data_IF_883041504936
#
_entry.id   IF_883041504936
#
_cell.length_a   1.000
_cell.length_b   1.000
_cell.length_c   1.000
_cell.angle_alpha   90.00
_cell.angle_beta   90.00
_cell.angle_gamma   90.00
#
_symmetry.space_group_name_H-M   'P 1'
#
loop_
_entity.id
_entity.type
_entity.pdbx_description
1 polymer ?
2 non-polymer ?
3 non-polymer ?
4 non-polymer ?
5 water ?
#
# COMPACT_ATOMS: atom_id res chain seq x y z
N UNK A 1 -14.58 6.22 24.08
CA UNK A 1 -14.81 5.89 22.64
C UNK A 1 -13.55 5.25 22.05
N UNK A 2 -13.75 4.22 21.25
CA UNK A 2 -12.66 3.50 20.63
C UNK A 2 -12.23 4.24 19.35
N UNK A 3 -10.98 4.00 18.94
CA UNK A 3 -10.53 4.59 17.65
C UNK A 3 -11.10 3.73 16.54
N UNK A 4 -11.95 4.28 15.66
CA UNK A 4 -12.51 3.49 14.56
C UNK A 4 -11.53 3.50 13.37
N UNK A 5 -11.15 2.32 12.93
CA UNK A 5 -10.18 2.14 11.84
C UNK A 5 -10.84 1.38 10.70
N UNK A 6 -10.67 1.92 9.50
CA UNK A 6 -11.17 1.21 8.32
C UNK A 6 -9.96 0.96 7.41
N UNK A 7 -9.72 -0.32 7.09
CA UNK A 7 -8.57 -0.68 6.27
C UNK A 7 -9.02 -1.36 4.98
N UNK A 8 -8.42 -1.01 3.84
CA UNK A 8 -8.77 -1.72 2.58
C UNK A 8 -7.71 -2.79 2.30
N UNK A 9 -8.11 -3.82 1.56
CA UNK A 9 -7.19 -4.89 1.12
C UNK A 9 -6.74 -5.77 2.28
N UNK A 10 -7.66 -6.36 3.03
CA UNK A 10 -7.21 -7.12 4.22
C UNK A 10 -7.16 -8.62 4.04
N UNK A 11 -7.23 -9.15 2.84
CA UNK A 11 -7.26 -10.58 2.62
C UNK A 11 -5.93 -11.25 2.90
N UNK A 12 -4.83 -10.50 2.82
CA UNK A 12 -3.52 -11.06 3.13
C UNK A 12 -2.53 -9.90 3.33
N UNK A 13 -1.28 -10.29 3.53
CA UNK A 13 -0.22 -9.31 3.58
C UNK A 13 -0.38 -8.28 4.67
N UNK A 14 0.11 -7.07 4.34
CA UNK A 14 0.14 -6.00 5.29
C UNK A 14 -1.21 -5.72 5.88
N UNK A 15 -2.22 -5.58 4.99
CA UNK A 15 -3.56 -5.21 5.48
C UNK A 15 -4.11 -6.26 6.46
N UNK A 16 -3.94 -7.55 6.16
CA UNK A 16 -4.37 -8.58 7.10
C UNK A 16 -3.61 -8.47 8.45
N UNK A 17 -2.29 -8.32 8.43
CA UNK A 17 -1.54 -8.25 9.68
C UNK A 17 -1.83 -7.01 10.48
N UNK A 18 -2.03 -5.88 9.81
CA UNK A 18 -2.35 -4.63 10.50
C UNK A 18 -3.72 -4.70 11.13
N UNK A 19 -4.74 -5.20 10.43
CA UNK A 19 -6.06 -5.33 10.99
C UNK A 19 -6.04 -6.20 12.28
N UNK A 20 -5.34 -7.33 12.27
CA UNK A 20 -5.34 -8.12 13.52
C UNK A 20 -4.43 -7.58 14.60
N UNK A 21 -3.36 -6.88 14.23
CA UNK A 21 -2.53 -6.22 15.23
C UNK A 21 -3.38 -5.18 15.98
N UNK A 22 -4.17 -4.38 15.23
CA UNK A 22 -4.94 -3.32 15.86
C UNK A 22 -6.10 -3.92 16.67
N UNK A 23 -6.79 -4.92 16.13
CA UNK A 23 -7.96 -5.46 16.84
C UNK A 23 -7.56 -6.19 18.13
N UNK A 24 -6.40 -6.82 18.15
CA UNK A 24 -5.89 -7.56 19.27
C UNK A 24 -5.09 -6.70 20.25
N UNK A 25 -4.95 -5.40 19.98
CA UNK A 25 -4.17 -4.57 20.94
C UNK A 25 -4.63 -4.81 22.37
N UNK A 26 -3.68 -5.02 23.27
CA UNK A 26 -3.98 -5.25 24.69
C UNK A 26 -4.82 -4.14 25.28
N UNK A 27 -4.69 -2.88 24.91
CA UNK A 27 -5.52 -1.79 25.40
C UNK A 27 -6.96 -1.78 24.88
N UNK A 28 -7.31 -2.58 23.86
CA UNK A 28 -8.66 -2.59 23.31
C UNK A 28 -9.11 -1.21 22.85
N UNK A 29 -8.22 -0.36 22.36
CA UNK A 29 -8.54 0.99 21.96
C UNK A 29 -9.10 1.02 20.53
N UNK A 30 -8.95 -0.03 19.75
CA UNK A 30 -9.36 0.07 18.35
C UNK A 30 -10.53 -0.80 17.93
N UNK A 31 -11.38 -0.25 17.07
CA UNK A 31 -12.47 -1.06 16.48
C UNK A 31 -12.07 -1.13 15.01
N UNK A 32 -11.88 -2.31 14.45
CA UNK A 32 -11.39 -2.35 13.06
C UNK A 32 -12.42 -2.88 12.07
N UNK A 33 -12.61 -2.12 10.99
CA UNK A 33 -13.38 -2.58 9.86
C UNK A 33 -12.34 -3.03 8.81
N UNK A 34 -12.16 -4.32 8.70
CA UNK A 34 -11.24 -4.91 7.73
C UNK A 34 -12.03 -5.17 6.44
N UNK A 35 -11.64 -4.46 5.34
CA UNK A 35 -12.41 -4.66 4.11
C UNK A 35 -11.65 -5.47 3.10
N UNK A 36 -12.43 -6.20 2.28
CA UNK A 36 -11.85 -7.13 1.32
C UNK A 36 -12.67 -7.00 0.04
N UNK A 37 -12.04 -7.15 -1.12
CA UNK A 37 -12.78 -7.10 -2.37
C UNK A 37 -13.74 -8.25 -2.51
N UNK A 38 -13.35 -9.46 -2.08
CA UNK A 38 -14.21 -10.63 -2.18
C UNK A 38 -14.23 -11.31 -0.79
N UNK A 39 -15.36 -11.29 -0.13
CA UNK A 39 -15.48 -11.94 1.20
C UNK A 39 -15.16 -13.42 1.17
N UNK A 40 -15.16 -14.15 0.05
CA UNK A 40 -14.71 -15.53 0.07
C UNK A 40 -13.24 -15.66 0.49
N UNK A 41 -12.45 -14.60 0.46
CA UNK A 41 -11.05 -14.66 0.86
C UNK A 41 -10.86 -14.29 2.32
N UNK A 42 -11.89 -14.14 3.14
CA UNK A 42 -11.70 -13.73 4.52
C UNK A 42 -11.21 -14.78 5.55
N UNK A 43 -11.03 -16.02 5.16
CA UNK A 43 -10.68 -17.08 6.10
C UNK A 43 -9.33 -16.88 6.79
N UNK A 44 -8.30 -16.49 6.06
CA UNK A 44 -6.98 -16.25 6.68
C UNK A 44 -7.06 -15.13 7.69
N UNK A 45 -7.86 -14.10 7.38
CA UNK A 45 -7.99 -13.02 8.35
C UNK A 45 -8.63 -13.58 9.63
N UNK A 46 -9.72 -14.34 9.55
CA UNK A 46 -10.35 -14.89 10.75
C UNK A 46 -9.45 -15.90 11.44
N UNK A 47 -8.66 -16.71 10.75
CA UNK A 47 -7.71 -17.60 11.41
C UNK A 47 -6.64 -16.80 12.17
N UNK A 48 -6.14 -15.69 11.61
CA UNK A 48 -5.11 -14.88 12.28
C UNK A 48 -5.73 -14.15 13.48
N UNK A 49 -6.97 -13.71 13.33
CA UNK A 49 -7.69 -13.01 14.37
C UNK A 49 -7.91 -13.92 15.57
N UNK A 50 -8.27 -15.20 15.32
CA UNK A 50 -8.46 -16.13 16.45
C UNK A 50 -7.12 -16.40 17.16
N UNK A 51 -6.04 -16.49 16.42
CA UNK A 51 -4.70 -16.79 16.92
C UNK A 51 -4.18 -15.66 17.80
N UNK A 52 -4.58 -14.41 17.57
CA UNK A 52 -4.17 -13.30 18.41
C UNK A 52 -5.26 -12.98 19.42
N UNK A 53 -6.29 -13.83 19.43
CA UNK A 53 -7.42 -13.70 20.31
C UNK A 53 -8.07 -12.35 20.24
N UNK A 54 -8.42 -11.83 19.06
CA UNK A 54 -9.07 -10.53 19.05
C UNK A 54 -10.42 -10.65 19.75
N UNK A 55 -10.74 -9.77 20.67
CA UNK A 55 -12.01 -9.82 21.38
C UNK A 55 -13.19 -9.71 20.41
N UNK A 56 -14.32 -10.31 20.77
CA UNK A 56 -15.56 -10.22 20.01
C UNK A 56 -15.97 -8.80 19.78
N UNK A 57 -16.29 -8.36 18.58
CA UNK A 57 -16.64 -6.98 18.28
C UNK A 57 -15.42 -6.08 18.05
N UNK A 58 -14.18 -6.54 18.13
CA UNK A 58 -13.01 -5.70 17.87
C UNK A 58 -12.70 -5.62 16.36
N UNK A 59 -13.14 -6.61 15.59
CA UNK A 59 -12.92 -6.84 14.21
C UNK A 59 -14.16 -7.26 13.44
N UNK A 60 -14.40 -6.50 12.36
CA UNK A 60 -15.53 -6.81 11.48
C UNK A 60 -15.05 -6.76 10.04
N UNK A 61 -15.62 -7.59 9.16
CA UNK A 61 -15.25 -7.54 7.77
C UNK A 61 -16.40 -6.98 6.95
N UNK A 62 -16.06 -6.20 5.95
CA UNK A 62 -17.00 -5.63 5.00
C UNK A 62 -16.45 -5.94 3.62
N UNK A 63 -17.30 -6.14 2.62
CA UNK A 63 -16.91 -6.30 1.26
C UNK A 63 -16.74 -4.84 0.73
N UNK A 64 -15.66 -4.55 0.06
CA UNK A 64 -15.43 -3.19 -0.45
C UNK A 64 -14.53 -3.34 -1.67
N UNK A 65 -15.06 -3.05 -2.85
CA UNK A 65 -14.23 -3.14 -4.06
C UNK A 65 -13.87 -1.70 -4.39
N UNK A 66 -12.59 -1.29 -4.28
CA UNK A 66 -12.25 0.11 -4.53
C UNK A 66 -12.37 0.50 -5.99
N UNK A 67 -12.66 -0.34 -6.95
CA UNK A 67 -12.95 0.02 -8.34
C UNK A 67 -14.36 0.59 -8.47
N UNK A 68 -15.19 0.44 -7.43
CA UNK A 68 -16.62 0.82 -7.54
C UNK A 68 -17.07 1.74 -6.45
N UNK A 69 -17.37 2.98 -6.82
CA UNK A 69 -17.79 4.01 -5.87
C UNK A 69 -19.07 3.66 -5.12
N UNK A 70 -19.93 2.79 -5.66
CA UNK A 70 -21.10 2.34 -4.92
C UNK A 70 -20.67 1.40 -3.79
N UNK A 71 -19.69 0.53 -4.02
CA UNK A 71 -19.19 -0.39 -3.00
C UNK A 71 -18.51 0.41 -1.89
N UNK A 72 -17.83 1.50 -2.26
CA UNK A 72 -17.14 2.40 -1.34
C UNK A 72 -18.20 3.07 -0.47
N UNK A 73 -19.24 3.63 -1.08
CA UNK A 73 -20.32 4.26 -0.32
C UNK A 73 -21.10 3.32 0.60
N UNK A 74 -21.39 2.09 0.18
CA UNK A 74 -22.12 1.15 1.01
C UNK A 74 -21.27 0.63 2.19
N UNK A 75 -19.95 0.56 2.07
CA UNK A 75 -19.09 0.17 3.19
C UNK A 75 -19.02 1.35 4.17
N UNK A 76 -18.99 2.58 3.66
CA UNK A 76 -18.98 3.74 4.54
C UNK A 76 -20.26 3.76 5.40
N UNK A 77 -21.38 3.41 4.78
CA UNK A 77 -22.66 3.39 5.47
C UNK A 77 -22.69 2.30 6.54
N UNK A 78 -21.95 1.19 6.42
CA UNK A 78 -21.93 0.12 7.39
C UNK A 78 -21.09 0.45 8.61
N UNK A 79 -20.42 1.58 8.67
CA UNK A 79 -19.61 2.00 9.82
C UNK A 79 -20.62 2.53 10.85
N UNK A 80 -21.03 1.65 11.76
CA UNK A 80 -22.07 1.96 12.74
C UNK A 80 -21.75 3.14 13.63
N UNK A 81 -20.49 3.41 13.95
CA UNK A 81 -20.15 4.60 14.74
C UNK A 81 -20.39 5.90 14.00
N UNK A 82 -20.54 5.92 12.69
CA UNK A 82 -20.77 7.19 11.99
C UNK A 82 -19.54 8.06 11.91
N UNK A 83 -18.35 7.46 12.07
CA UNK A 83 -17.12 8.21 11.99
C UNK A 83 -15.99 7.19 11.71
N UNK A 84 -14.94 7.71 11.10
CA UNK A 84 -13.77 6.86 10.83
C UNK A 84 -12.61 7.71 11.33
N UNK A 85 -11.95 7.26 12.41
CA UNK A 85 -10.83 7.99 12.96
C UNK A 85 -9.56 7.78 12.16
N UNK A 86 -9.35 6.57 11.69
CA UNK A 86 -8.12 6.21 10.97
C UNK A 86 -8.52 5.43 9.72
N UNK A 87 -8.15 6.01 8.56
CA UNK A 87 -8.42 5.33 7.28
C UNK A 87 -7.11 4.82 6.73
N UNK A 88 -7.02 3.54 6.40
CA UNK A 88 -5.81 2.94 5.85
C UNK A 88 -6.04 2.45 4.42
N UNK A 89 -5.49 3.19 3.43
CA UNK A 89 -5.62 2.88 2.02
C UNK A 89 -4.41 2.02 1.65
N UNK A 90 -4.67 0.71 1.61
CA UNK A 90 -3.70 -0.34 1.45
C UNK A 90 -4.01 -1.25 0.29
N UNK A 91 -5.25 -1.35 -0.18
CA UNK A 91 -5.62 -2.18 -1.32
C UNK A 91 -4.66 -1.91 -2.48
N UNK A 92 -4.12 -2.96 -3.12
CA UNK A 92 -3.20 -2.66 -4.22
C UNK A 92 -2.89 -3.91 -5.05
N UNK A 93 -2.50 -3.70 -6.28
CA UNK A 93 -2.07 -4.69 -7.23
C UNK A 93 -0.65 -4.49 -7.74
N UNK A 94 0.03 -5.60 -8.02
CA UNK A 94 1.37 -5.49 -8.59
C UNK A 94 1.18 -5.78 -10.08
N UNK A 95 2.20 -5.54 -10.87
CA UNK A 95 2.19 -5.90 -12.28
C UNK A 95 3.66 -6.00 -12.70
N UNK A 96 4.01 -7.23 -13.15
CA UNK A 96 5.44 -7.42 -13.46
C UNK A 96 5.60 -8.00 -14.86
N UNK A 97 6.47 -7.43 -15.66
CA UNK A 97 6.73 -7.98 -16.99
C UNK A 97 7.18 -6.91 -17.96
N UNK A 98 7.65 -7.32 -19.13
CA UNK A 98 8.05 -6.40 -20.20
C UNK A 98 6.85 -5.49 -20.45
N UNK A 99 7.02 -4.18 -20.56
CA UNK A 99 5.84 -3.31 -20.82
C UNK A 99 4.97 -3.73 -21.99
N UNK A 100 5.54 -4.18 -23.12
CA UNK A 100 4.82 -4.57 -24.31
C UNK A 100 4.13 -5.93 -24.16
N UNK A 101 4.48 -6.66 -23.12
CA UNK A 101 3.80 -7.94 -22.83
C UNK A 101 2.61 -7.79 -21.91
N UNK A 102 2.36 -6.62 -21.32
CA UNK A 102 1.24 -6.41 -20.41
C UNK A 102 -0.07 -6.15 -21.12
N UNK A 103 -1.16 -6.78 -20.70
CA UNK A 103 -2.44 -6.55 -21.38
C UNK A 103 -2.94 -5.17 -20.97
N UNK A 104 -3.64 -4.56 -21.91
CA UNK A 104 -4.20 -3.24 -21.74
C UNK A 104 -5.14 -3.17 -20.54
N UNK A 105 -5.96 -4.21 -20.37
CA UNK A 105 -6.84 -4.33 -19.23
C UNK A 105 -6.03 -4.45 -17.94
N UNK A 106 -4.96 -5.21 -17.90
CA UNK A 106 -4.16 -5.37 -16.70
C UNK A 106 -3.60 -3.98 -16.32
N UNK A 107 -3.07 -3.24 -17.32
CA UNK A 107 -2.55 -1.91 -17.06
C UNK A 107 -3.63 -1.02 -16.44
N UNK A 108 -4.79 -0.92 -17.10
CA UNK A 108 -5.89 -0.09 -16.65
C UNK A 108 -6.32 -0.49 -15.24
N UNK A 109 -6.43 -1.79 -14.92
CA UNK A 109 -6.76 -2.26 -13.61
C UNK A 109 -5.79 -1.85 -12.51
N UNK A 110 -4.49 -1.93 -12.77
CA UNK A 110 -3.52 -1.53 -11.74
C UNK A 110 -3.72 -0.05 -11.39
N UNK A 111 -3.89 0.76 -12.43
CA UNK A 111 -4.12 2.20 -12.12
C UNK A 111 -5.45 2.45 -11.45
N UNK A 112 -6.50 1.76 -11.90
CA UNK A 112 -7.82 1.97 -11.32
C UNK A 112 -7.88 1.53 -9.86
N UNK A 113 -7.30 0.41 -9.50
CA UNK A 113 -7.27 -0.04 -8.11
C UNK A 113 -6.30 0.81 -7.27
N UNK A 114 -5.06 0.93 -7.73
CA UNK A 114 -4.02 1.54 -6.87
C UNK A 114 -4.20 3.06 -6.73
N UNK A 115 -4.55 3.73 -7.80
CA UNK A 115 -4.67 5.17 -7.85
C UNK A 115 -6.13 5.61 -7.79
N UNK A 116 -6.98 5.26 -8.77
CA UNK A 116 -8.35 5.75 -8.66
C UNK A 116 -9.10 5.24 -7.45
N UNK A 117 -8.86 4.00 -7.05
CA UNK A 117 -9.48 3.47 -5.84
C UNK A 117 -9.06 4.22 -4.59
N UNK A 118 -7.79 4.69 -4.53
CA UNK A 118 -7.45 5.52 -3.37
C UNK A 118 -8.16 6.86 -3.44
N UNK A 119 -8.22 7.38 -4.69
CA UNK A 119 -8.97 8.66 -4.82
C UNK A 119 -10.41 8.43 -4.36
N UNK A 120 -11.08 7.36 -4.77
CA UNK A 120 -12.47 7.12 -4.36
C UNK A 120 -12.62 6.99 -2.83
N UNK A 121 -11.65 6.42 -2.10
CA UNK A 121 -11.71 6.30 -0.65
C UNK A 121 -11.61 7.70 -0.03
N UNK A 122 -10.67 8.52 -0.54
CA UNK A 122 -10.41 9.86 -0.03
C UNK A 122 -11.61 10.77 -0.29
N UNK A 123 -12.28 10.67 -1.44
CA UNK A 123 -13.46 11.49 -1.72
C UNK A 123 -14.58 11.08 -0.76
N UNK A 124 -14.76 9.80 -0.53
CA UNK A 124 -15.79 9.33 0.36
C UNK A 124 -15.52 9.62 1.83
N UNK A 125 -14.27 9.61 2.29
CA UNK A 125 -13.98 9.73 3.71
C UNK A 125 -13.38 11.03 4.13
N UNK A 126 -12.64 11.79 3.33
CA UNK A 126 -12.05 13.02 3.72
C UNK A 126 -13.00 14.12 4.18
N UNK A 127 -14.07 14.42 3.48
CA UNK A 127 -14.97 15.53 3.84
C UNK A 127 -15.39 15.54 5.30
N UNK A 128 -15.80 14.39 5.85
CA UNK A 128 -16.16 14.29 7.26
C UNK A 128 -14.99 14.51 8.19
N UNK A 129 -13.77 14.14 7.76
CA UNK A 129 -12.60 14.38 8.59
C UNK A 129 -12.31 15.88 8.58
N UNK A 130 -12.45 16.46 7.38
CA UNK A 130 -12.18 17.91 7.30
C UNK A 130 -13.19 18.66 8.16
N UNK A 131 -14.45 18.24 8.13
CA UNK A 131 -15.47 18.98 8.92
C UNK A 131 -15.24 18.84 10.42
N UNK A 132 -14.85 17.66 10.89
CA UNK A 132 -14.58 17.46 12.33
C UNK A 132 -13.26 18.08 12.73
N UNK A 133 -12.36 18.29 11.76
CA UNK A 133 -11.02 18.80 12.05
C UNK A 133 -10.14 17.72 12.65
N UNK A 134 -10.38 16.44 12.32
CA UNK A 134 -9.51 15.41 12.87
C UNK A 134 -9.64 14.14 12.02
N UNK A 135 -8.59 13.33 12.05
CA UNK A 135 -8.65 12.08 11.29
C UNK A 135 -7.24 11.83 10.78
N UNK A 136 -6.95 10.54 10.62
CA UNK A 136 -5.65 10.11 10.16
C UNK A 136 -5.85 9.22 8.94
N UNK A 137 -5.02 9.53 7.94
CA UNK A 137 -5.08 8.70 6.73
C UNK A 137 -3.68 8.11 6.55
N UNK A 138 -3.60 6.79 6.48
CA UNK A 138 -2.30 6.16 6.23
C UNK A 138 -2.40 5.49 4.88
N UNK A 139 -1.42 5.63 4.00
CA UNK A 139 -1.48 5.01 2.67
C UNK A 139 -0.28 4.08 2.52
N UNK A 140 -0.50 2.83 2.13
CA UNK A 140 0.68 1.97 1.98
C UNK A 140 1.44 2.43 0.73
N UNK A 141 2.72 2.74 0.89
CA UNK A 141 3.51 3.19 -0.27
C UNK A 141 4.53 2.08 -0.50
N UNK A 142 5.49 2.31 -1.38
CA UNK A 142 6.51 1.32 -1.73
C UNK A 142 7.79 2.04 -2.09
N UNK A 143 8.90 1.30 -2.05
CA UNK A 143 10.16 1.88 -2.56
C UNK A 143 10.00 2.11 -4.07
N UNK A 144 9.18 1.32 -4.74
CA UNK A 144 8.82 1.44 -6.15
C UNK A 144 8.01 2.74 -6.43
N UNK A 145 7.50 3.45 -5.44
CA UNK A 145 6.89 4.76 -5.59
C UNK A 145 7.89 5.89 -5.46
N UNK A 146 9.12 5.59 -5.07
CA UNK A 146 10.19 6.59 -4.87
C UNK A 146 11.31 6.49 -5.90
N UNK A 147 11.41 5.33 -6.54
CA UNK A 147 12.43 5.12 -7.59
C UNK A 147 11.95 4.07 -8.57
N UNK A 148 12.27 4.26 -9.85
CA UNK A 148 11.77 3.37 -10.93
C UNK A 148 12.45 2.01 -10.97
N UNK A 149 11.69 0.92 -11.12
CA UNK A 149 12.26 -0.43 -11.15
C UNK A 149 11.94 -1.10 -12.47
N UNK A 150 12.94 -1.68 -13.12
CA UNK A 150 12.81 -2.31 -14.41
C UNK A 150 11.81 -3.43 -14.33
N UNK A 151 11.01 -3.57 -15.40
CA UNK A 151 9.95 -4.55 -15.50
C UNK A 151 8.82 -4.32 -14.51
N UNK A 152 8.77 -3.21 -13.79
CA UNK A 152 7.70 -2.82 -12.91
C UNK A 152 7.20 -1.43 -13.37
N UNK A 153 7.28 -1.12 -14.63
CA UNK A 153 6.91 0.21 -15.15
C UNK A 153 5.55 0.70 -14.70
N UNK A 154 4.53 -0.13 -14.81
CA UNK A 154 3.15 0.30 -14.47
C UNK A 154 2.93 0.28 -12.98
N UNK A 155 3.48 -0.74 -12.29
CA UNK A 155 3.39 -0.78 -10.85
C UNK A 155 4.06 0.50 -10.32
N UNK A 156 5.29 0.79 -10.79
CA UNK A 156 5.97 2.00 -10.30
C UNK A 156 5.13 3.24 -10.65
N UNK A 157 4.60 3.27 -11.89
CA UNK A 157 3.74 4.40 -12.27
C UNK A 157 2.68 4.64 -11.24
N UNK A 158 1.98 3.58 -10.79
CA UNK A 158 0.89 3.67 -9.84
C UNK A 158 1.39 4.06 -8.47
N UNK A 159 2.59 3.66 -7.98
CA UNK A 159 3.06 4.00 -6.65
C UNK A 159 3.62 5.46 -6.65
N UNK A 160 4.27 5.89 -7.73
CA UNK A 160 4.72 7.27 -7.85
C UNK A 160 3.45 8.15 -7.87
N UNK A 161 2.40 7.66 -8.56
CA UNK A 161 1.14 8.40 -8.62
C UNK A 161 0.63 8.66 -7.22
N UNK A 162 0.67 7.69 -6.28
CA UNK A 162 0.24 7.88 -4.91
C UNK A 162 1.11 8.88 -4.21
N UNK A 163 2.42 8.89 -4.46
CA UNK A 163 3.25 9.94 -3.84
C UNK A 163 2.71 11.33 -4.28
N UNK A 164 2.43 11.57 -5.54
CA UNK A 164 2.01 12.91 -5.97
C UNK A 164 0.61 13.22 -5.47
N UNK A 165 -0.27 12.21 -5.41
CA UNK A 165 -1.61 12.42 -4.87
C UNK A 165 -1.52 12.87 -3.42
N UNK A 166 -0.81 12.10 -2.58
CA UNK A 166 -0.72 12.37 -1.16
C UNK A 166 0.00 13.64 -0.78
N UNK A 167 1.10 13.90 -1.51
CA UNK A 167 1.86 15.14 -1.24
C UNK A 167 1.03 16.36 -1.60
N UNK A 168 0.31 16.32 -2.71
CA UNK A 168 -0.57 17.43 -3.11
C UNK A 168 -1.62 17.62 -2.04
N UNK A 169 -2.27 16.56 -1.55
CA UNK A 169 -3.29 16.70 -0.51
C UNK A 169 -2.68 17.16 0.80
N UNK A 170 -1.49 16.64 1.15
CA UNK A 170 -0.88 17.08 2.38
C UNK A 170 -0.66 18.60 2.44
N UNK A 171 -0.26 19.23 1.34
CA UNK A 171 -0.01 20.69 1.36
C UNK A 171 -1.30 21.41 1.77
N UNK A 172 -2.47 20.95 1.28
CA UNK A 172 -3.73 21.57 1.64
C UNK A 172 -4.22 21.22 3.04
N UNK A 173 -4.13 19.94 3.44
CA UNK A 173 -4.61 19.47 4.71
C UNK A 173 -3.84 19.96 5.93
N UNK A 174 -2.67 20.56 5.79
CA UNK A 174 -1.83 20.99 6.90
C UNK A 174 -2.58 21.67 8.02
N UNK A 175 -3.32 22.75 7.80
CA UNK A 175 -4.06 23.45 8.84
C UNK A 175 -5.44 22.92 9.20
N UNK A 176 -5.98 21.89 8.53
CA UNK A 176 -7.28 21.31 8.81
C UNK A 176 -7.29 20.35 10.00
N UNK A 177 -6.13 19.90 10.47
CA UNK A 177 -6.15 18.89 11.57
C UNK A 177 -6.22 17.45 11.02
N UNK A 178 -6.32 17.26 9.71
CA UNK A 178 -6.37 15.94 9.10
C UNK A 178 -4.95 15.56 8.69
N UNK A 179 -4.45 14.41 9.15
CA UNK A 179 -3.06 14.03 8.90
C UNK A 179 -2.93 12.90 7.89
N UNK A 180 -2.16 13.15 6.83
CA UNK A 180 -1.98 12.09 5.83
C UNK A 180 -0.56 11.61 5.80
N UNK A 181 -0.37 10.28 5.77
CA UNK A 181 1.01 9.78 5.77
C UNK A 181 1.13 8.55 4.88
N UNK A 182 2.26 8.43 4.19
CA UNK A 182 2.60 7.25 3.39
C UNK A 182 3.55 6.40 4.24
N UNK A 183 3.30 5.11 4.21
CA UNK A 183 4.18 4.16 4.91
C UNK A 183 4.99 3.44 3.82
N UNK A 184 6.25 3.85 3.68
CA UNK A 184 7.09 3.40 2.58
C UNK A 184 7.74 2.04 2.89
N UNK A 185 7.23 1.01 2.21
CA UNK A 185 7.66 -0.36 2.41
C UNK A 185 8.66 -0.85 1.38
N UNK A 186 9.66 -1.63 1.79
CA UNK A 186 10.54 -2.40 0.92
C UNK A 186 9.82 -3.73 0.75
N UNK A 187 10.51 -4.81 0.37
CA UNK A 187 9.92 -6.14 0.24
C UNK A 187 9.52 -6.64 1.63
N UNK A 188 8.41 -7.32 1.68
CA UNK A 188 7.78 -7.79 2.91
C UNK A 188 7.41 -9.26 2.74
N UNK A 189 7.63 -10.14 3.72
CA UNK A 189 7.22 -11.53 3.62
C UNK A 189 5.70 -11.56 3.71
N UNK A 190 5.00 -11.92 2.66
CA UNK A 190 3.54 -11.96 2.68
C UNK A 190 3.10 -13.25 1.98
N UNK A 199 3.39 -17.26 -17.33
CA UNK A 199 4.15 -18.37 -17.88
C UNK A 199 5.24 -17.76 -18.74
N UNK A 200 6.44 -18.32 -18.70
CA UNK A 200 7.57 -17.83 -19.47
C UNK A 200 7.16 -17.75 -20.94
N UNK A 201 6.47 -18.80 -21.40
CA UNK A 201 5.94 -18.93 -22.73
C UNK A 201 5.03 -17.78 -23.15
N UNK A 202 4.11 -17.28 -22.32
CA UNK A 202 3.29 -16.17 -22.85
C UNK A 202 4.11 -14.89 -22.92
N UNK A 203 5.07 -14.72 -21.99
CA UNK A 203 5.91 -13.53 -22.04
C UNK A 203 6.83 -13.57 -23.23
N UNK A 204 7.41 -14.75 -23.51
CA UNK A 204 8.27 -14.89 -24.69
C UNK A 204 7.55 -14.61 -25.99
N UNK A 205 6.26 -14.97 -26.11
CA UNK A 205 5.49 -14.63 -27.30
C UNK A 205 5.25 -13.14 -27.47
N UNK A 206 5.29 -12.34 -26.39
CA UNK A 206 5.00 -10.92 -26.55
C UNK A 206 6.21 -10.03 -26.49
N UNK A 207 7.43 -10.57 -26.42
CA UNK A 207 8.58 -9.65 -26.39
C UNK A 207 9.76 -10.19 -27.17
N UNK A 208 10.87 -9.50 -27.28
CA UNK A 208 12.04 -10.05 -27.97
C UNK A 208 12.87 -10.94 -27.04
N UNK A 209 13.73 -11.78 -27.63
CA UNK A 209 14.58 -12.65 -26.83
C UNK A 209 15.48 -11.92 -25.87
N UNK A 210 16.04 -10.75 -26.19
CA UNK A 210 16.89 -10.03 -25.27
C UNK A 210 16.13 -9.50 -24.06
N UNK A 211 14.95 -8.91 -24.31
CA UNK A 211 14.14 -8.38 -23.20
C UNK A 211 13.78 -9.54 -22.28
N UNK A 212 13.42 -10.67 -22.85
CA UNK A 212 13.07 -11.86 -22.09
C UNK A 212 14.21 -12.29 -21.19
N UNK A 213 15.42 -12.29 -21.74
CA UNK A 213 16.62 -12.69 -20.98
C UNK A 213 16.86 -11.71 -19.85
N UNK A 214 16.67 -10.41 -20.09
CA UNK A 214 16.81 -9.39 -19.07
C UNK A 214 15.74 -9.58 -18.00
N UNK A 215 14.55 -10.01 -18.36
CA UNK A 215 13.48 -10.24 -17.39
C UNK A 215 13.91 -11.34 -16.45
N UNK A 216 14.50 -12.41 -17.03
CA UNK A 216 15.01 -13.54 -16.23
C UNK A 216 16.01 -13.03 -15.21
N UNK A 217 16.98 -12.22 -15.66
CA UNK A 217 17.97 -11.66 -14.78
C UNK A 217 17.33 -10.80 -13.68
N UNK A 218 16.35 -9.96 -14.04
CA UNK A 218 15.68 -9.15 -13.00
C UNK A 218 15.07 -10.07 -11.96
N UNK A 219 14.34 -11.09 -12.39
CA UNK A 219 13.65 -12.04 -11.54
C UNK A 219 14.62 -12.77 -10.62
N UNK A 220 15.77 -13.19 -11.15
CA UNK A 220 16.75 -13.88 -10.29
C UNK A 220 17.32 -12.89 -9.27
N UNK A 221 17.57 -11.64 -9.72
CA UNK A 221 18.06 -10.62 -8.79
C UNK A 221 17.04 -10.30 -7.70
N UNK A 222 15.78 -10.18 -8.06
CA UNK A 222 14.67 -9.84 -7.17
C UNK A 222 14.43 -10.86 -6.06
N UNK A 223 14.49 -12.14 -6.44
CA UNK A 223 14.31 -13.27 -5.53
C UNK A 223 15.43 -13.25 -4.50
N UNK A 224 16.64 -12.91 -4.89
CA UNK A 224 17.78 -12.76 -4.01
C UNK A 224 17.66 -11.58 -3.05
N UNK A 225 17.19 -10.43 -3.56
CA UNK A 225 16.95 -9.30 -2.65
C UNK A 225 15.87 -9.68 -1.67
N UNK A 226 14.81 -10.34 -2.12
CA UNK A 226 13.69 -10.70 -1.27
C UNK A 226 14.12 -11.65 -0.16
N UNK A 227 14.84 -12.70 -0.53
CA UNK A 227 15.39 -13.68 0.40
C UNK A 227 16.29 -13.07 1.46
N UNK A 228 17.04 -12.04 1.14
CA UNK A 228 17.92 -11.34 2.04
C UNK A 228 17.29 -10.17 2.78
N UNK A 229 16.34 -9.43 2.17
CA UNK A 229 15.85 -8.23 2.82
C UNK A 229 14.37 -8.17 3.13
N UNK A 230 13.58 -9.19 2.81
CA UNK A 230 12.15 -9.05 3.12
C UNK A 230 11.92 -8.93 4.62
N UNK A 231 11.09 -7.98 5.03
CA UNK A 231 10.81 -7.81 6.46
C UNK A 231 9.58 -8.62 6.88
N UNK A 232 9.50 -9.00 8.15
CA UNK A 232 8.28 -9.66 8.64
C UNK A 232 7.12 -8.68 8.54
N UNK A 233 5.89 -9.10 8.26
CA UNK A 233 4.75 -8.19 8.22
C UNK A 233 4.40 -7.57 9.57
N UNK A 234 4.79 -8.23 10.69
CA UNK A 234 4.55 -7.66 12.00
C UNK A 234 5.39 -6.37 12.22
N UNK A 235 6.62 -6.38 11.71
CA UNK A 235 7.50 -5.21 11.82
C UNK A 235 6.96 -4.06 10.98
N UNK A 236 6.50 -4.38 9.76
CA UNK A 236 5.95 -3.34 8.86
C UNK A 236 4.69 -2.80 9.49
N UNK A 237 3.78 -3.71 9.92
CA UNK A 237 2.54 -3.27 10.55
C UNK A 237 2.81 -2.34 11.70
N UNK A 238 3.84 -2.55 12.54
CA UNK A 238 4.14 -1.64 13.65
C UNK A 238 4.53 -0.23 13.24
N UNK A 239 5.04 -0.05 12.02
CA UNK A 239 5.36 1.33 11.55
C UNK A 239 4.04 2.05 11.33
N UNK A 240 3.01 1.32 10.85
CA UNK A 240 1.69 2.00 10.76
C UNK A 240 1.25 2.55 12.11
N UNK A 241 1.35 1.74 13.17
CA UNK A 241 0.97 2.10 14.53
C UNK A 241 1.76 3.28 15.04
N UNK A 242 3.07 3.24 14.77
CA UNK A 242 3.91 4.41 15.13
C UNK A 242 3.40 5.67 14.49
N UNK A 243 3.04 5.66 13.21
CA UNK A 243 2.57 6.86 12.52
C UNK A 243 1.24 7.28 13.12
N UNK A 244 0.38 6.30 13.43
CA UNK A 244 -0.88 6.55 14.05
C UNK A 244 -0.83 7.25 15.39
N UNK A 245 0.16 6.93 16.21
CA UNK A 245 0.25 7.54 17.53
C UNK A 245 1.09 8.80 17.56
N UNK A 246 1.72 9.18 16.44
CA UNK A 246 2.55 10.39 16.50
C UNK A 246 1.62 11.58 16.59
N UNK A 247 1.84 12.49 17.53
CA UNK A 247 1.02 13.69 17.66
C UNK A 247 1.10 14.56 16.42
N UNK A 248 2.26 14.69 15.78
CA UNK A 248 2.35 15.48 14.51
C UNK A 248 3.10 14.62 13.50
N UNK A 249 2.33 13.73 12.86
CA UNK A 249 2.93 12.77 11.94
C UNK A 249 3.56 13.44 10.72
N UNK A 250 4.61 12.86 10.19
CA UNK A 250 5.23 13.38 8.97
C UNK A 250 4.48 12.80 7.77
N UNK A 251 4.74 13.37 6.62
CA UNK A 251 4.12 12.87 5.38
C UNK A 251 4.62 11.47 5.08
N UNK A 252 5.87 11.14 5.36
CA UNK A 252 6.33 9.78 5.02
C UNK A 252 7.06 9.06 6.13
N UNK A 253 6.84 7.76 6.29
CA UNK A 253 7.52 6.92 7.27
C UNK A 253 8.22 5.87 6.42
N UNK A 254 9.39 5.36 6.75
CA UNK A 254 10.09 4.35 5.99
C UNK A 254 10.18 3.11 6.88
N UNK A 255 9.77 1.95 6.39
CA UNK A 255 9.81 0.74 7.19
C UNK A 255 11.26 0.25 7.35
N UNK A 256 12.17 0.73 6.51
CA UNK A 256 13.56 0.34 6.54
C UNK A 256 14.44 1.48 6.00
N UNK A 257 15.73 1.37 6.34
CA UNK A 257 16.71 2.35 5.86
C UNK A 257 17.50 1.76 4.69
N UNK A 258 17.24 0.52 4.29
CA UNK A 258 18.05 -0.13 3.27
C UNK A 258 18.17 0.55 1.91
N UNK A 259 17.09 1.19 1.42
CA UNK A 259 17.10 1.79 0.09
C UNK A 259 17.36 3.28 0.10
N UNK A 260 17.57 3.92 1.25
CA UNK A 260 17.83 5.36 1.34
C UNK A 260 19.05 5.82 0.56
N UNK A 261 20.17 5.12 0.60
CA UNK A 261 21.32 5.47 -0.22
C UNK A 261 20.93 5.52 -1.70
N UNK A 262 20.24 4.53 -2.25
CA UNK A 262 19.77 4.60 -3.65
C UNK A 262 18.86 5.83 -3.80
N UNK A 263 17.93 6.01 -2.86
CA UNK A 263 17.07 7.15 -2.87
C UNK A 263 17.85 8.46 -2.94
N UNK A 264 18.85 8.65 -2.08
CA UNK A 264 19.63 9.88 -2.01
C UNK A 264 20.40 10.19 -3.30
N UNK A 265 20.99 9.18 -3.91
CA UNK A 265 21.67 9.27 -5.19
C UNK A 265 20.72 9.75 -6.30
N UNK A 266 19.52 9.14 -6.30
CA UNK A 266 18.49 9.52 -7.25
C UNK A 266 18.16 10.98 -7.02
N UNK A 267 17.91 11.33 -5.74
CA UNK A 267 17.51 12.69 -5.42
C UNK A 267 18.60 13.74 -5.57
N UNK A 268 19.87 13.38 -5.57
CA UNK A 268 20.95 14.34 -5.74
C UNK A 268 21.39 14.58 -7.17
N UNK A 269 20.88 13.78 -8.13
CA UNK A 269 21.21 14.04 -9.53
C UNK A 269 19.88 14.07 -10.29
N UNK A 270 19.26 15.23 -10.30
CA UNK A 270 18.01 15.49 -10.99
C UNK A 270 18.01 15.13 -12.46
N UNK A 271 19.12 15.05 -13.19
CA UNK A 271 19.14 14.59 -14.57
C UNK A 271 18.71 13.12 -14.64
N UNK A 272 18.82 12.37 -13.54
CA UNK A 272 18.45 10.97 -13.47
C UNK A 272 19.53 10.01 -13.95
N UNK A 273 20.61 10.48 -14.57
CA UNK A 273 21.67 9.65 -15.09
C UNK A 273 22.42 8.78 -14.09
N UNK A 274 22.71 9.30 -12.89
CA UNK A 274 23.39 8.47 -11.89
C UNK A 274 22.48 7.32 -11.43
N UNK A 275 21.20 7.64 -11.21
CA UNK A 275 20.22 6.64 -10.79
C UNK A 275 20.09 5.55 -11.82
N UNK A 276 19.85 5.94 -13.08
CA UNK A 276 19.67 4.94 -14.13
C UNK A 276 20.87 4.01 -14.19
N UNK A 277 22.09 4.56 -14.24
CA UNK A 277 23.29 3.72 -14.29
C UNK A 277 23.40 2.81 -13.07
N UNK A 278 23.28 3.38 -11.88
CA UNK A 278 23.40 2.60 -10.64
C UNK A 278 22.38 1.50 -10.53
N UNK A 279 21.11 1.77 -10.89
CA UNK A 279 20.08 0.72 -10.80
C UNK A 279 20.30 -0.30 -11.91
N UNK A 280 20.75 0.07 -13.11
CA UNK A 280 20.98 -0.95 -14.14
C UNK A 280 22.08 -1.92 -13.64
N UNK A 281 23.17 -1.36 -13.09
CA UNK A 281 24.22 -2.21 -12.55
C UNK A 281 23.72 -3.02 -11.35
N UNK A 282 22.98 -2.39 -10.42
CA UNK A 282 22.46 -3.17 -9.29
C UNK A 282 21.64 -4.36 -9.75
N UNK A 283 20.73 -4.20 -10.69
CA UNK A 283 19.87 -5.32 -11.12
C UNK A 283 20.57 -6.28 -12.08
N UNK A 284 21.26 -5.74 -13.08
CA UNK A 284 21.82 -6.58 -14.12
C UNK A 284 23.30 -6.86 -13.94
N UNK A 285 23.92 -6.37 -12.90
CA UNK A 285 25.34 -6.63 -12.66
C UNK A 285 26.19 -6.34 -13.90
X LIG B 1 11.30 -7.22 -5.09
X LIG B 1 11.30 -5.68 -5.25
X LIG B 1 13.42 -6.14 -6.44
X LIG B 1 14.85 -5.75 -6.67
X LIG B 1 15.22 -4.21 -6.53
X LIG B 1 14.58 -3.69 -5.27
X LIG B 1 15.01 -2.21 -5.18
X LIG B 1 16.54 -2.47 -5.36
X LIG B 1 16.65 -3.74 -6.25
X LIG B 1 14.96 -3.61 -7.94
X LIG B 1 10.60 -5.19 -6.54
X LIG B 1 9.95 -7.80 -4.76
X LIG B 1 9.27 -7.03 -3.66
X LIG B 1 9.62 -5.64 -3.35
X LIG B 1 10.57 -4.99 -4.08
X LIG B 1 10.97 -3.57 -3.79
X LIG B 1 12.52 -3.43 -3.72
X LIG B 1 13.10 -3.89 -5.12
X LIG B 1 12.81 -5.36 -5.24
X LIG B 1 8.41 -7.64 -3.04
X LIG B 1 17.76 -4.12 -6.57
X LIG C 1 -0.91 -8.04 -0.81
X LIG C 1 -0.93 -8.27 -2.27
X LIG C 1 -0.98 -9.23 0.09
X LIG C 1 -1.96 -6.89 -0.55
X LIG C 1 -2.80 -6.30 -1.43
X LIG C 1 -4.25 -6.32 -0.94
X LIG C 1 -4.95 -5.52 -1.85
X LIG C 1 -4.89 -7.73 -1.05
X LIG C 1 -5.72 -7.91 0.11
X LIG C 1 -5.77 -7.58 -2.28
X LIG C 1 -6.86 -8.50 -2.30
X LIG C 1 -6.20 -6.10 -2.20
X LIG C 1 -6.92 -5.69 -3.37
X LIG C 1 -6.67 -5.88 -4.71
X LIG C 1 -7.66 -5.34 -5.50
X LIG C 1 -8.54 -4.84 -4.60
X LIG C 1 -9.76 -4.23 -4.83
X LIG C 1 -10.23 -4.02 -6.08
X LIG C 1 -10.56 -3.76 -3.74
X LIG C 1 -10.07 -3.99 -2.51
X LIG C 1 -8.91 -4.64 -2.26
X LIG C 1 -8.09 -5.08 -3.31
X LIG C 1 0.51 -7.29 -0.71
X LIG C 1 -6.94 -9.86 -3.20
X LIG C 1 -5.54 -10.48 -3.05
X LIG C 1 -8.08 -10.64 -2.63
X LIG C 1 -7.15 -9.37 -4.64
X LIG D 1 15.36 13.58 -9.25
X LIG D 1 16.08 12.24 -9.76
X LIG D 1 14.46 14.37 -9.99
X LIG D 1 15.07 14.97 -11.02
X LIG D 1 13.43 14.50 -9.35
X LIG D 1 12.32 13.56 -8.71
#
# INVERSE_FOLDING_TARGET
ARTVVLITGCSSGIGLHLAVRLASDPSQSFKVYATLRDLKTQGRLWEAARALACPPGSLETLQLDVRDSKSVAAARERVTEGRVDVLVCNAGLGLLGPLEALGEDAVASVLDVNVVGTVRMLQAFLPDMKRRGSGRVLVTGSVGGLMGLPFNDVYCASKFALEGLCESLAVLLLPFGVHLSLIECGPVHTAFMEKVLGSPEEVLDRTDIHTFHRFYQYLAHSKQVFREAAQNPEEVAEVFLTALRAPKPTLRYFTTERFLPLLRMRLDDPSGSNYVTAMHREVFGDVPAKAEAGAEAGGGAGPGAEDEAGRSAVGDPELGDPPAAPQ
ASD C1 C10 C11 C12 C13 C14 C15 C16 C17 C18 C19 C2 C3 C4 C5 C6 C7 C8 C9 O1 O2
NAP PA O1A O2A O5B C5B C4B O4B C3B O3B C2B O2B C1B N9A C8A N7A C5A C6A N6A N1A C2A N3A C4A O3 P2B O1X O2X O3X
GOL C1 O1 C2 O2 C3 O3
#
